data_IF_177328155945
#
_entry.id   IF_177328155945
#
_cell.length_a   1.000
_cell.length_b   1.000
_cell.length_c   1.000
_cell.angle_alpha   90.00
_cell.angle_beta   90.00
_cell.angle_gamma   90.00
#
_symmetry.space_group_name_H-M   'P 1'
#
loop_
_entity.id
_entity.type
_entity.pdbx_description
1 polymer ?
#
# COMPACT_ATOMS: atom_id res chain seq x y z
N UNK A 1 5.37 6.06 16.90
CA UNK A 1 6.18 6.78 15.60
C UNK A 1 5.81 7.83 16.47
N UNK A 2 6.06 9.39 16.58
CA UNK A 2 5.20 10.77 17.56
C UNK A 2 5.06 11.51 16.26
N UNK A 3 4.14 11.06 15.44
CA UNK A 3 3.59 11.51 14.19
C UNK A 3 2.86 13.13 14.44
N UNK A 4 2.59 13.09 15.74
CA UNK A 4 1.71 14.10 16.04
C UNK A 4 2.47 15.31 17.08
N UNK A 5 3.76 14.80 17.65
CA UNK A 5 4.94 15.35 18.46
C UNK A 5 5.53 16.36 17.16
N UNK A 6 6.05 15.44 15.94
CA UNK A 6 6.32 16.06 14.88
C UNK A 6 5.15 17.61 14.10
N UNK A 7 4.06 16.85 14.36
CA UNK A 7 3.29 17.71 13.22
C UNK A 7 2.90 19.33 14.26
N UNK A 8 3.10 19.19 15.42
CA UNK A 8 2.55 20.01 16.50
C UNK A 8 4.22 20.90 16.63
N UNK A 9 5.51 20.47 16.67
CA UNK A 9 6.55 20.56 16.89
C UNK A 9 6.70 21.81 15.73
N UNK A 10 6.93 21.28 14.29
CA UNK A 10 7.21 21.83 13.05
C UNK A 10 5.70 22.92 12.53
N UNK A 11 4.70 23.06 13.20
CA UNK A 11 3.53 23.83 13.06
C UNK A 11 3.41 23.30 11.74
N UNK A 12 2.97 22.05 11.44
CA UNK A 12 2.14 21.67 9.71
C UNK A 12 1.07 21.46 9.66
N UNK A 13 0.65 22.55 8.82
CA UNK A 13 -0.26 22.93 8.60
C UNK A 13 -1.16 21.53 7.71
N UNK A 14 -0.43 20.68 6.73
CA UNK A 14 -0.92 19.40 6.30
C UNK A 14 -0.50 18.35 6.55
N UNK A 15 -1.23 17.64 5.71
CA UNK A 15 -1.63 16.00 6.66
C UNK A 15 -0.26 15.53 7.01
N UNK A 16 -0.48 14.75 8.19
CA UNK A 16 1.06 14.13 8.64
C UNK A 16 0.33 12.61 9.29
N UNK A 17 1.03 11.86 8.70
CA UNK A 17 0.45 10.22 8.81
C UNK A 17 1.70 9.39 8.96
N UNK A 18 1.12 8.14 9.21
CA UNK A 18 1.71 7.05 8.92
C UNK A 18 2.00 5.88 8.05
N UNK A 19 2.91 5.81 7.46
CA UNK A 19 3.16 4.40 6.42
C UNK A 19 4.11 3.98 6.88
N UNK A 20 4.26 2.29 6.41
CA UNK A 20 5.45 1.30 6.77
C UNK A 20 6.62 1.89 5.83
N UNK A 21 6.87 3.05 4.92
CA UNK A 21 8.17 3.50 4.70
C UNK A 21 8.78 5.05 5.97
N UNK A 22 8.07 5.01 6.74
CA UNK A 22 7.75 6.17 7.70
C UNK A 22 6.56 6.92 8.02
N UNK A 23 7.40 8.53 8.04
CA UNK A 23 6.04 9.66 8.40
C UNK A 23 6.02 10.62 7.16
N UNK A 24 4.80 10.90 7.01
CA UNK A 24 4.11 11.31 5.56
C UNK A 24 3.85 12.80 5.66
N UNK A 25 4.48 13.52 4.84
CA UNK A 25 3.43 14.98 4.89
C UNK A 25 3.72 15.03 3.22
N UNK A 26 2.02 15.59 3.41
CA UNK A 26 1.26 15.92 2.17
C UNK A 26 -0.14 16.73 1.82
N UNK A 27 -0.52 16.73 1.01
CA UNK A 27 -2.09 17.44 0.93
C UNK A 27 -2.65 16.24 0.68
N UNK A 28 -4.23 16.82 0.45
CA UNK A 28 -5.12 15.35 0.14
C UNK A 28 -4.92 14.89 -1.45
N UNK A 29 -4.26 15.49 -2.11
CA UNK A 29 -4.37 14.76 -3.25
C UNK A 29 -2.63 14.16 -3.44
N UNK A 30 -1.58 14.67 -2.88
CA UNK A 30 -0.28 13.58 -2.73
C UNK A 30 0.16 14.12 -1.21
N UNK A 31 -0.64 12.58 -0.61
CA UNK A 31 0.19 12.92 0.84
C UNK A 31 1.74 12.02 1.37
N UNK A 32 1.75 11.93 0.61
CA UNK A 32 3.91 11.75 0.33
C UNK A 32 4.61 12.95 0.01
N UNK A 33 4.25 14.14 -0.27
CA UNK A 33 5.30 14.93 -0.47
C UNK A 33 6.25 15.06 0.14
N UNK A 34 6.54 14.81 1.06
CA UNK A 34 7.88 14.59 2.23
C UNK A 34 7.71 13.59 2.61
N UNK A 35 8.74 12.53 2.86
CA UNK A 35 8.83 11.28 3.56
C UNK A 35 9.93 11.35 4.57
N UNK A 36 9.53 10.60 5.62
CA UNK A 36 11.20 10.73 6.95
C UNK A 36 10.99 9.41 6.89
N UNK A 37 11.97 9.00 7.03
CA UNK A 37 11.69 7.35 7.39
C UNK A 37 12.14 7.36 8.88
N UNK A 38 12.01 6.34 9.14
CA UNK A 38 12.35 5.98 10.78
C UNK A 38 13.66 6.30 11.72
N UNK A 39 14.40 6.86 10.95
CA UNK A 39 15.94 7.44 11.65
C UNK A 39 16.01 8.41 11.42
N UNK A 40 14.84 9.29 10.84
CA UNK A 40 14.80 10.37 11.16
C UNK A 40 15.49 11.34 9.52
N UNK A 41 15.51 10.36 8.55
CA UNK A 41 16.19 11.11 7.79
C UNK A 41 15.16 11.23 6.82
N UNK A 42 15.45 11.91 5.74
CA UNK A 42 14.29 12.58 4.32
C UNK A 42 14.66 11.32 3.16
N UNK A 43 13.69 10.59 3.15
CA UNK A 43 13.61 9.23 1.91
C UNK A 43 12.82 9.77 0.68
N UNK A 44 12.00 10.58 1.18
CA UNK A 44 11.61 11.70 -0.12
C UNK A 44 11.52 13.41 0.17
N UNK A 45 12.20 14.15 -0.42
CA UNK A 45 12.23 15.31 -0.56
C UNK A 45 11.10 16.26 -1.68
N UNK A 46 10.91 17.57 -1.06
CA UNK A 46 10.44 18.20 -1.84
C UNK A 46 11.13 18.54 -3.02
N UNK A 47 11.09 18.26 -4.39
CA UNK A 47 11.25 18.48 -5.65
C UNK A 47 11.17 20.60 -6.08
N UNK A 48 10.07 21.08 -5.60
CA UNK A 48 9.68 22.36 -5.96
C UNK A 48 9.28 22.86 -4.92
N UNK A 49 9.90 24.44 -4.88
CA UNK A 49 9.50 25.57 -3.81
C UNK A 49 8.46 26.24 -4.12
N UNK A 50 7.55 25.42 -5.14
CA UNK A 50 6.49 26.24 -5.45
C UNK A 50 5.46 26.29 -3.99
N UNK A 51 5.64 25.28 -3.28
CA UNK A 51 5.06 25.48 -1.58
C UNK A 51 5.52 26.24 -0.63
N UNK A 52 5.72 27.59 -0.04
CA UNK A 52 6.32 27.62 1.25
C UNK A 52 6.80 27.08 2.37
N UNK A 53 5.17 26.64 2.52
CA UNK A 53 5.39 25.66 3.60
C UNK A 53 5.87 24.46 3.46
N UNK A 54 5.33 23.57 3.07
CA UNK A 54 6.81 22.58 2.78
C UNK A 54 7.44 22.34 3.09
N UNK A 55 8.39 23.72 1.75
CA UNK A 55 9.62 23.96 2.25
C UNK A 55 10.52 24.58 3.09
N UNK A 56 9.63 24.66 3.63
CA UNK A 56 9.87 25.38 5.34
C UNK A 56 9.95 24.46 6.18
N UNK A 57 9.33 23.25 6.50
CA UNK A 57 9.28 22.12 7.25
C UNK A 57 10.33 21.33 6.88
N UNK A 58 10.61 21.04 5.83
CA UNK A 58 11.56 20.47 5.53
C UNK A 58 13.44 21.18 5.62
N UNK A 59 13.27 22.63 5.34
CA UNK A 59 14.37 23.17 5.82
C UNK A 59 14.82 22.90 7.43
N UNK A 60 13.95 23.28 8.26
CA UNK A 60 13.51 23.06 9.28
C UNK A 60 14.25 21.91 10.21
N UNK A 61 13.51 20.73 9.58
CA UNK A 61 14.01 19.60 9.58
C UNK A 61 15.11 19.07 9.16
N UNK A 62 15.88 19.58 8.42
CA UNK A 62 17.26 19.47 8.03
C UNK A 62 18.35 20.35 8.73
N UNK A 63 17.52 21.27 9.16
CA UNK A 63 18.64 22.13 9.99
C UNK A 63 19.15 21.62 11.59
N UNK A 64 18.25 20.27 11.77
CA UNK A 64 17.94 20.14 13.12
C UNK A 64 17.59 18.49 12.95
N UNK A 65 18.39 17.62 12.45
CA UNK A 65 17.46 15.92 12.61
C UNK A 65 17.72 15.62 13.49
N UNK A 66 18.57 15.87 14.78
CA UNK A 66 18.96 15.60 15.92
C UNK A 66 16.96 15.34 16.69
N UNK A 67 17.00 16.70 16.41
CA UNK A 67 15.60 16.91 16.98
C UNK A 67 14.28 15.89 16.11
N UNK A 68 14.14 16.09 14.83
CA UNK A 68 13.49 15.34 14.36
C UNK A 68 13.23 13.93 15.05
N UNK A 69 14.34 13.36 15.02
CA UNK A 69 14.20 12.03 15.84
C UNK A 69 13.61 11.93 17.08
N UNK A 70 14.16 12.77 18.14
CA UNK A 70 13.70 13.01 19.18
C UNK A 70 12.40 12.82 19.07
N UNK A 71 11.73 13.79 18.06
CA UNK A 71 10.19 13.49 18.05
C UNK A 71 9.62 12.66 17.50
N UNK A 72 10.19 11.85 16.90
CA UNK A 72 10.03 10.60 16.12
C UNK A 72 9.61 9.37 16.99
N UNK A 73 10.64 9.30 18.04
CA UNK A 73 10.76 8.55 19.58
C UNK A 73 9.73 9.25 20.50
N UNK A 74 9.22 9.96 20.59
CA UNK A 74 8.66 10.76 21.64
C UNK A 74 7.00 10.28 21.41
N UNK A 75 6.68 9.30 22.58
CA UNK A 75 5.44 8.97 22.23
C UNK A 75 4.09 10.08 22.44
N UNK A 76 3.65 9.97 21.05
CA UNK A 76 2.33 11.41 21.07
C UNK A 76 0.99 10.95 22.63
N UNK A 77 0.47 12.74 22.76
CA UNK A 77 -0.50 12.15 23.32
C UNK A 77 -1.88 13.12 22.86
N UNK A 78 -2.98 12.43 23.24
CA UNK A 78 -4.27 12.30 22.44
C UNK A 78 -4.86 13.37 23.29
N UNK A 79 -5.75 14.23 23.05
CA UNK A 79 -6.74 14.64 24.22
C UNK A 79 -8.21 13.62 24.30
N UNK A 80 -8.47 13.46 23.03
CA UNK A 80 -9.19 12.40 23.05
C UNK A 80 -8.92 11.11 22.23
N UNK A 81 -10.26 9.55 23.03
CA UNK A 81 -9.54 8.35 22.19
C UNK A 81 -11.14 8.05 22.54
N UNK A 82 -11.58 8.22 20.99
CA UNK A 82 -12.95 7.97 20.05
C UNK A 82 -12.35 6.61 18.99
N UNK A 83 -13.22 5.38 19.96
CA UNK A 83 -13.34 4.51 18.77
C UNK A 83 -13.47 4.44 17.11
N UNK A 84 -12.48 4.03 16.03
CA UNK A 84 -13.03 4.22 14.55
C UNK A 84 -12.40 2.53 14.32
N UNK A 85 -13.60 2.01 13.10
CA UNK A 85 -13.48 1.07 12.69
C UNK A 85 -12.55 1.27 11.27
N UNK A 86 -11.70 -0.05 10.84
CA UNK A 86 -11.89 -0.48 9.62
C UNK A 86 -11.68 -2.06 9.62
N UNK A 87 -11.28 -2.54 8.04
CA UNK A 87 -10.99 -3.92 8.13
C UNK A 87 -9.71 -4.35 7.26
N UNK A 88 -9.31 -5.47 7.48
CA UNK A 88 -8.02 -6.05 6.78
C UNK A 88 -8.43 -7.66 6.08
N UNK A 89 -8.87 -7.82 5.24
CA UNK A 89 -9.50 -9.20 4.76
C UNK A 89 -10.45 -9.47 5.32
N UNK A 90 -10.68 -10.46 6.61
CA UNK A 90 -11.86 -10.46 7.04
C UNK A 90 -12.19 -10.56 8.63
N UNK A 91 -11.16 -10.13 9.43
CA UNK A 91 -10.92 -9.04 10.33
C UNK A 91 -10.98 -7.90 10.54
N UNK A 92 -12.07 -7.29 11.35
CA UNK A 92 -12.54 -6.19 11.98
C UNK A 92 -11.47 -5.63 12.74
N UNK A 93 -10.61 -4.19 12.52
CA UNK A 93 -10.14 -3.95 13.34
C UNK A 93 -10.72 -2.35 13.94
N UNK A 94 -10.55 -2.78 15.00
CA UNK A 94 -10.91 -1.65 16.29
C UNK A 94 -8.99 -0.52 16.27
N UNK A 95 -10.05 0.48 16.05
CA UNK A 95 -8.75 1.93 16.09
C UNK A 95 -9.34 2.94 17.16
N UNK A 96 -8.48 3.67 17.83
CA UNK A 96 -8.71 5.04 18.57
C UNK A 96 -7.90 6.02 17.44
N UNK A 97 -8.71 7.29 17.45
CA UNK A 97 -8.27 8.86 17.15
C UNK A 97 -9.31 9.73 18.06
N UNK A 98 -8.79 10.98 17.95
CA UNK A 98 -9.72 12.34 17.78
C UNK A 98 -10.45 12.70 17.39
N UNK A 99 -10.96 12.69 16.35
CA UNK A 99 -11.81 12.93 15.44
C UNK A 99 -12.16 11.91 14.76
N UNK A 100 -13.44 11.75 13.98
CA UNK A 100 -13.55 10.84 12.98
C UNK A 100 -13.91 11.50 11.60
N UNK A 101 -13.04 10.57 10.72
CA UNK A 101 -13.20 11.23 8.97
C UNK A 101 -12.16 11.54 8.34
N UNK A 102 -12.06 11.95 7.34
CA UNK A 102 -10.92 12.44 6.71
C UNK A 102 -10.83 14.22 6.67
N UNK A 103 -9.56 14.35 6.98
CA UNK A 103 -8.46 14.11 7.08
C UNK A 103 -7.76 13.53 8.42
N UNK A 104 -8.41 13.18 9.28
CA UNK A 104 -8.14 13.17 10.76
C UNK A 104 -7.47 11.64 10.60
N UNK A 105 -6.76 11.21 11.74
CA UNK A 105 -5.57 10.42 11.95
C UNK A 105 -5.41 9.32 12.47
N UNK A 106 -5.75 8.11 13.05
CA UNK A 106 -5.76 7.33 13.99
C UNK A 106 -4.53 7.51 14.55
N UNK A 107 -4.77 7.35 16.56
CA UNK A 107 -3.38 7.47 17.12
C UNK A 107 -2.28 6.17 16.53
N UNK A 108 -2.12 5.24 15.75
CA UNK A 108 -1.53 5.10 15.42
C UNK A 108 -1.13 5.18 13.82
N UNK A 109 -1.34 6.10 13.16
CA UNK A 109 -0.70 6.92 12.43
C UNK A 109 -1.81 6.41 11.06
N UNK A 110 -2.69 6.15 11.19
CA UNK A 110 -3.45 5.59 9.54
C UNK A 110 -4.21 7.01 9.35
N UNK A 111 -3.99 7.31 7.71
CA UNK A 111 -5.26 8.24 7.30
C UNK A 111 -6.61 7.53 7.38
N UNK A 112 -7.48 8.14 7.66
CA UNK A 112 -8.74 7.96 7.89
C UNK A 112 -9.46 8.57 6.39
N UNK A 113 -9.53 7.64 5.40
CA UNK A 113 -9.88 7.95 3.97
C UNK A 113 -11.36 7.44 4.47
N UNK A 114 -12.41 8.06 3.54
CA UNK A 114 -13.71 8.38 3.96
C UNK A 114 -14.73 6.86 3.43
N UNK A 115 -13.88 5.83 2.92
CA UNK A 115 -14.58 4.39 2.39
C UNK A 115 -13.71 3.36 3.10
N UNK A 116 -12.96 3.50 4.00
CA UNK A 116 -12.04 2.88 4.61
C UNK A 116 -11.91 2.55 6.12
N UNK A 117 -12.66 3.76 7.10
CA UNK A 117 -12.71 4.08 8.09
C UNK A 117 -14.38 4.38 8.32
N UNK A 118 -15.08 4.00 9.92
CA UNK A 118 -16.06 4.60 10.30
C UNK A 118 -16.39 4.38 11.39
N UNK A 119 -17.37 5.74 12.28
CA UNK A 119 -17.39 5.10 13.48
C UNK A 119 -18.38 3.99 14.29
N UNK A 120 -19.18 3.63 12.92
CA UNK A 120 -20.23 2.92 12.68
C UNK A 120 -19.67 1.03 12.44
N UNK A 121 -19.49 0.19 13.35
CA UNK A 121 -18.93 -1.17 13.32
C UNK A 121 -19.39 -1.88 12.20
N UNK A 122 -20.78 -1.49 12.13
CA UNK A 122 -21.52 -2.51 11.09
C UNK A 122 -21.01 -2.28 9.45
N UNK A 123 -21.23 -0.79 9.67
CA UNK A 123 -21.10 -0.02 8.42
C UNK A 123 -19.53 -0.78 7.64
N UNK A 124 -18.59 -1.26 8.44
CA UNK A 124 -17.07 -1.86 8.21
C UNK A 124 -17.43 -3.12 7.75
N UNK A 125 -18.20 -3.97 8.10
CA UNK A 125 -18.48 -5.29 8.08
C UNK A 125 -19.10 -5.02 6.62
N UNK A 126 -20.46 -4.35 6.41
CA UNK A 126 -20.86 -4.38 4.97
C UNK A 126 -19.41 -4.45 3.98
N UNK A 127 -19.02 -3.10 4.11
CA UNK A 127 -17.69 -2.90 3.40
C UNK A 127 -16.55 -4.20 3.05
N UNK A 128 -16.16 -4.72 4.26
CA UNK A 128 -15.32 -6.00 4.25
C UNK A 128 -16.24 -7.19 3.69
N UNK A 129 -17.43 -7.20 3.77
CA UNK A 129 -18.17 -8.26 2.92
C UNK A 129 -17.81 -8.22 1.65
N UNK A 130 -18.15 -6.81 1.20
CA UNK A 130 -18.36 -6.57 -0.03
C UNK A 130 -17.10 -6.77 -0.98
N UNK A 131 -16.25 -6.36 -0.37
CA UNK A 131 -14.93 -6.23 -0.88
C UNK A 131 -14.32 -7.47 -0.85
N UNK A 132 -14.84 -8.86 0.12
CA UNK A 132 -14.39 -10.24 -0.09
C UNK A 132 -15.75 -10.69 -1.42
N UNK A 133 -16.59 -10.30 -1.25
CA UNK A 133 -17.74 -11.10 -2.52
C UNK A 133 -16.94 -10.44 -3.43
N UNK A 134 -16.39 -8.85 -3.74
CA UNK A 134 -16.16 -8.54 -5.38
C UNK A 134 -14.74 -9.44 -5.80
N UNK A 135 -14.07 -9.54 -4.39
CA UNK A 135 -12.50 -9.95 -5.00
C UNK A 135 -12.91 -11.98 -5.86
N UNK A 136 -13.88 -12.37 -4.71
CA UNK A 136 -14.34 -13.76 -5.15
C UNK A 136 -14.88 -13.66 -6.33
N UNK A 137 -15.69 -12.89 -7.07
CA UNK A 137 -16.21 -12.88 -8.18
C UNK A 137 -15.11 -12.55 -9.52
N UNK A 138 -14.20 -11.47 -8.86
CA UNK A 138 -12.91 -11.30 -10.04
C UNK A 138 -12.29 -12.70 -10.21
N UNK A 139 -11.56 -12.98 -8.82
CA UNK A 139 -10.75 -14.53 -9.11
C UNK A 139 -11.10 -15.58 -9.48
N UNK A 140 -12.41 -15.94 -9.48
CA UNK A 140 -13.59 -16.81 -10.49
C UNK A 140 -13.44 -16.69 -12.17
N UNK A 141 -13.41 -15.16 -12.40
CA UNK A 141 -13.40 -15.44 -13.32
C UNK A 141 -11.97 -15.44 -14.02
N UNK A 142 -10.99 -14.85 -13.20
CA UNK A 142 -9.18 -15.15 -13.64
C UNK A 142 -9.37 -16.25 -13.48
N UNK A 143 -9.65 -17.53 -12.55
CA UNK A 143 -9.67 -18.91 -13.11
C UNK A 143 -9.92 -19.40 -14.15
N UNK A 144 -11.42 -19.15 -14.90
CA UNK A 144 -12.24 -19.56 -16.27
C UNK A 144 -11.34 -18.91 -17.08
N UNK A 145 -10.03 -17.73 -17.63
CA UNK A 145 -9.35 -17.63 -18.33
C UNK A 145 -7.92 -17.85 -18.33
N UNK A 146 -8.13 -18.67 -16.91
CA UNK A 146 -6.21 -19.03 -16.87
C UNK A 146 -6.71 -20.65 -17.14
N UNK A 147 -8.07 -21.34 -17.18
CA UNK A 147 -7.90 -22.66 -17.80
C UNK A 147 -8.55 -22.46 -19.30
N UNK A 148 -8.33 -21.46 -19.98
CA UNK A 148 -9.05 -21.49 -21.10
C UNK A 148 -7.43 -21.29 -21.66
N UNK A 149 -6.62 -20.34 -21.03
CA UNK A 149 -4.90 -20.19 -21.59
C UNK A 149 -4.33 -21.82 -21.63
N UNK A 150 -4.48 -22.40 -20.66
CA UNK A 150 -3.85 -23.58 -20.81
C UNK A 150 -4.15 -24.93 -21.13
N UNK A 151 -5.61 -24.41 -22.04
CA UNK A 151 -6.58 -25.47 -22.75
C UNK A 151 -5.83 -25.08 -24.30
N UNK A 152 -5.60 -24.13 -24.55
CA UNK A 152 -4.93 -23.64 -25.67
C UNK A 152 -3.75 -23.58 -25.66
N UNK A 153 -2.87 -24.10 -24.47
CA UNK A 153 -1.19 -24.22 -24.77
C UNK A 153 -1.20 -26.22 -24.46
N UNK A 154 -1.91 -26.18 -23.97
CA UNK A 154 -2.14 -28.08 -24.16
C UNK A 154 -2.22 -28.14 -25.60
N UNK A 155 -3.37 -27.87 -26.30
CA UNK A 155 -3.52 -28.34 -27.65
C UNK A 155 -2.31 -27.92 -28.88
N UNK A 156 -1.84 -26.85 -28.45
CA UNK A 156 -0.41 -26.58 -28.99
C UNK A 156 0.60 -27.72 -28.70
N UNK A 157 0.88 -27.98 -27.07
CA UNK A 157 2.00 -28.94 -26.87
C UNK A 157 1.60 -30.33 -27.66
N UNK A 158 0.16 -30.64 -27.61
CA UNK A 158 -0.05 -32.09 -28.59
C UNK A 158 0.52 -31.61 -29.99
N UNK A 159 0.26 -30.85 -30.23
CA UNK A 159 0.51 -30.63 -32.16
C UNK A 159 1.76 -30.47 -32.40
N UNK A 160 2.36 -30.13 -31.29
CA UNK A 160 3.89 -29.97 -31.27
C UNK A 160 4.23 -31.35 -31.03
N UNK A 161 3.99 -32.39 -30.03
CA UNK A 161 4.43 -33.81 -29.88
C UNK A 161 3.66 -34.74 -30.96
N UNK A 162 3.22 -34.36 -31.72
CA UNK A 162 2.30 -35.12 -32.65
C UNK A 162 3.56 -34.93 -34.17
N UNK A 163 3.94 -33.42 -34.19
CA UNK A 163 4.78 -33.28 -35.23
C UNK A 163 6.09 -33.88 -34.89
N UNK A 164 6.36 -33.60 -34.13
CA UNK A 164 8.16 -34.56 -33.74
C UNK A 164 7.89 -35.95 -33.72
N UNK A 165 6.61 -36.60 -33.38
CA UNK A 165 6.34 -37.77 -33.91
C UNK A 165 6.49 -38.59 -35.38
N UNK A 166 5.69 -37.33 -36.25
CA UNK A 166 6.11 -37.83 -37.52
C UNK A 166 6.70 -37.37 -38.17
N UNK A 167 7.71 -36.41 -37.72
CA UNK A 167 9.17 -35.95 -38.74
C UNK A 167 9.98 -37.39 -37.85
N UNK A 168 10.00 -37.52 -36.82
CA UNK A 168 11.06 -38.87 -36.43
C UNK A 168 10.71 -39.92 -37.04
N UNK A 169 9.25 -40.44 -37.63
CA UNK A 169 9.03 -41.43 -38.33
C UNK A 169 9.24 -41.33 -39.64
N UNK A 170 8.85 -40.28 -40.23
CA UNK A 170 9.80 -39.85 -41.79
C UNK A 170 11.32 -39.47 -42.16
N UNK A 171 11.78 -39.39 -40.94
CA UNK A 171 13.22 -39.16 -41.25
C UNK A 171 14.34 -39.75 -40.20
N UNK A 172 14.11 -40.99 -40.03
CA UNK A 172 14.45 -42.04 -38.88
C UNK A 172 15.91 -41.92 -38.47
N UNK A 173 16.71 -41.16 -39.72
CA UNK A 173 18.17 -40.90 -39.14
C UNK A 173 18.80 -39.75 -39.36
N UNK A 174 17.84 -38.54 -39.03
CA UNK A 174 18.31 -37.67 -38.82
C UNK A 174 18.01 -37.37 -37.47
N UNK A 175 19.19 -37.04 -36.55
CA UNK A 175 18.95 -36.74 -34.86
C UNK A 175 18.79 -35.23 -34.78
N UNK A 176 18.08 -34.79 -33.42
CA UNK A 176 18.60 -33.39 -33.13
C UNK A 176 18.53 -33.05 -32.04
N UNK A 177 19.54 -32.46 -31.65
CA UNK A 177 19.36 -31.48 -30.27
C UNK A 177 18.49 -31.58 -29.47
N UNK A 178 18.05 -32.17 -28.52
CA UNK A 178 17.04 -32.11 -27.40
C UNK A 178 17.20 -30.73 -26.83
N UNK A 179 16.63 -29.78 -26.46
CA UNK A 179 16.77 -28.38 -25.38
C UNK A 179 17.05 -29.35 -23.94
N UNK A 180 17.99 -28.52 -23.61
CA UNK A 180 18.28 -29.26 -21.65
C UNK A 180 17.07 -28.75 -21.13
N UNK A 181 15.97 -29.76 -20.52
CA UNK A 181 15.06 -29.22 -19.75
C UNK A 181 15.61 -28.11 -19.42
N UNK A 182 14.50 -27.12 -19.11
CA UNK A 182 14.72 -25.89 -18.26
C UNK A 182 14.17 -26.08 -16.83
#
# INVERSE_FOLDING_TARGET
MGWKAVKEHYQIGHIVHMQPQGLCIGSGYIPDLIVVGPDGQLVKKLDSHSNKDLSRYQAEMLADPAKLRELLETPDQFARSIPVYTYKGAEILEKHCEALGYPNITHDGDLQYENTYSGDRDQVVRWAKRSAALGAVHTRRWIEDLEKKLEEARNRLSCEETNLSLLNSAHPSVEYERPEDF
#
